data_IF_760079910051
#
_entry.id   IF_760079910051
#
_cell.length_a   1.000
_cell.length_b   1.000
_cell.length_c   1.000
_cell.angle_alpha   90.00
_cell.angle_beta   90.00
_cell.angle_gamma   90.00
#
_symmetry.space_group_name_H-M   'P 1'
#
loop_
_entity.id
_entity.type
_entity.pdbx_description
1 polymer ?
#
# COMPACT_ATOMS: atom_id res chain seq x y z
N UNK A 1 19.52 7.27 -2.31
CA UNK A 1 17.67 7.23 -2.01
C UNK A 1 17.05 6.21 -2.88
N UNK A 2 16.76 5.53 -2.79
CA UNK A 2 16.24 4.52 -3.57
C UNK A 2 14.70 4.94 -3.68
N UNK A 3 14.06 3.94 -4.33
CA UNK A 3 12.62 4.22 -4.92
C UNK A 3 11.94 3.78 -3.37
N UNK A 4 11.63 3.00 -2.71
CA UNK A 4 11.04 2.64 -1.69
C UNK A 4 11.45 3.82 -0.67
N UNK A 5 12.71 4.21 -0.60
CA UNK A 5 12.78 5.25 0.45
C UNK A 5 12.66 6.87 -0.06
N UNK A 6 12.73 7.16 -1.23
CA UNK A 6 11.60 8.45 -1.38
C UNK A 6 9.94 7.80 -1.37
N UNK A 7 9.40 7.09 -1.20
CA UNK A 7 8.15 6.61 -1.05
C UNK A 7 7.63 6.62 0.12
N UNK A 8 8.45 6.14 0.74
CA UNK A 8 8.34 5.90 2.56
C UNK A 8 8.53 7.59 3.20
N UNK A 9 9.14 8.37 2.76
CA UNK A 9 9.72 9.54 3.40
C UNK A 9 8.77 10.55 2.83
N UNK A 10 8.16 10.37 1.36
CA UNK A 10 6.92 11.19 1.28
C UNK A 10 5.45 11.03 1.80
N UNK A 11 5.73 9.81 2.15
CA UNK A 11 3.99 8.89 2.59
C UNK A 11 3.83 9.19 4.12
N UNK A 12 5.64 9.83 4.95
CA UNK A 12 6.22 9.83 6.30
C UNK A 12 5.16 11.28 6.83
N UNK A 13 5.39 11.97 6.52
CA UNK A 13 4.50 13.32 7.37
C UNK A 13 2.65 12.78 7.30
N UNK A 14 2.15 12.51 6.57
CA UNK A 14 0.87 12.14 6.04
C UNK A 14 0.84 10.90 7.56
N UNK A 15 0.95 9.97 7.54
CA UNK A 15 1.02 8.45 8.19
C UNK A 15 1.68 9.07 9.51
N UNK A 16 2.61 10.29 9.89
CA UNK A 16 2.82 10.72 11.75
C UNK A 16 1.85 11.72 12.14
N UNK A 17 0.97 12.20 11.30
CA UNK A 17 0.28 13.19 11.70
C UNK A 17 -1.23 12.73 11.57
N UNK A 18 -1.36 11.51 12.07
CA UNK A 18 -2.59 10.45 12.15
C UNK A 18 -2.17 9.61 13.50
N UNK A 19 -1.16 9.58 13.58
CA UNK A 19 -0.67 8.25 14.82
C UNK A 19 -1.16 9.45 15.91
N UNK A 20 -1.62 8.30 17.36
CA UNK A 20 -1.26 9.14 18.29
C UNK A 20 -0.24 9.48 19.00
N UNK A 21 0.08 9.98 20.17
CA UNK A 21 0.89 10.51 20.65
C UNK A 21 1.99 9.76 21.02
N UNK A 22 3.05 9.69 20.74
CA UNK A 22 4.49 8.13 21.48
C UNK A 22 4.81 8.79 23.06
N UNK A 23 5.23 7.92 23.94
CA UNK A 23 4.82 6.34 23.17
C UNK A 23 3.71 5.75 23.07
N UNK A 24 3.47 4.92 21.88
CA UNK A 24 2.39 4.15 21.60
C UNK A 24 3.06 3.03 21.07
N UNK A 25 2.07 1.73 20.71
CA UNK A 25 2.58 1.01 20.12
C UNK A 25 1.06 0.95 18.87
N UNK A 26 2.48 0.60 17.77
CA UNK A 26 2.36 0.89 16.18
C UNK A 26 2.09 -0.93 15.72
N UNK A 27 1.57 -1.03 14.98
CA UNK A 27 2.16 -2.24 13.87
C UNK A 27 1.59 -1.94 12.53
N UNK A 28 2.89 -2.16 11.93
CA UNK A 28 2.82 -2.04 9.80
C UNK A 28 2.68 -3.55 9.88
N UNK A 29 1.51 -3.31 8.72
CA UNK A 29 0.85 -4.52 7.74
C UNK A 29 1.49 -3.79 6.63
N UNK A 30 2.32 -5.14 5.50
CA UNK A 30 3.03 -4.45 4.50
C UNK A 30 4.04 -3.96 4.61
N UNK A 31 4.84 -4.37 5.84
CA UNK A 31 6.28 -3.68 6.18
C UNK A 31 7.18 -3.85 4.90
N UNK A 32 6.96 -5.23 4.01
CA UNK A 32 7.67 -5.32 3.04
C UNK A 32 9.63 -6.03 3.50
N UNK A 33 10.20 -6.25 2.18
CA UNK A 33 11.65 -6.67 2.68
C UNK A 33 12.30 -5.47 3.51
N UNK A 34 12.28 -4.18 3.00
CA UNK A 34 13.10 -3.03 3.32
C UNK A 34 12.65 -2.59 4.50
N UNK A 35 10.99 -3.27 5.42
CA UNK A 35 11.19 -2.64 6.87
C UNK A 35 9.63 -1.81 6.89
N UNK A 36 9.50 -0.83 6.05
CA UNK A 36 8.60 -0.33 5.62
C UNK A 36 8.85 1.15 6.46
N UNK A 37 7.66 1.45 7.29
CA UNK A 37 7.94 2.63 8.12
C UNK A 37 8.25 2.38 9.63
N UNK A 38 8.40 1.05 9.98
CA UNK A 38 9.00 0.43 11.03
C UNK A 38 10.29 1.55 11.73
N UNK A 39 11.36 1.64 10.86
CA UNK A 39 12.37 2.87 11.50
C UNK A 39 12.20 3.87 11.80
N UNK A 40 11.32 4.64 10.90
CA UNK A 40 11.01 5.95 10.92
C UNK A 40 9.72 6.01 12.21
N UNK A 41 8.75 5.26 12.79
CA UNK A 41 8.48 4.65 13.60
C UNK A 41 8.86 4.95 15.09
N UNK A 42 10.12 3.69 15.30
CA UNK A 42 11.21 3.79 16.79
C UNK A 42 11.85 4.96 16.46
N UNK A 43 12.39 5.66 15.76
CA UNK A 43 12.80 6.97 15.43
C UNK A 43 12.04 7.94 16.30
N UNK A 44 10.64 8.01 15.72
CA UNK A 44 10.14 9.23 16.49
C UNK A 44 9.24 8.66 18.03
N UNK A 45 10.08 7.35 18.35
CA UNK A 45 9.32 6.84 20.04
C UNK A 45 8.10 5.98 19.82
N UNK A 46 7.56 5.16 18.84
CA UNK A 46 7.03 4.10 18.75
C UNK A 46 7.35 2.69 19.43
N UNK A 47 6.67 2.25 19.97
CA UNK A 47 6.82 0.06 19.80
C UNK A 47 6.10 0.43 18.66
N UNK A 48 7.42 -0.45 17.31
CA UNK A 48 6.52 -0.71 16.25
C UNK A 48 7.15 -1.83 15.62
N UNK A 49 5.87 -2.59 15.36
CA UNK A 49 6.51 -3.90 14.73
C UNK A 49 5.76 -4.26 13.44
N UNK A 50 6.34 -4.49 12.31
CA UNK A 50 6.41 -4.79 10.93
C UNK A 50 6.08 -5.95 10.81
N UNK A 51 4.90 -6.01 10.13
CA UNK A 51 4.56 -7.55 9.44
C UNK A 51 4.69 -7.40 8.00
N UNK A 52 4.82 -8.92 7.29
CA UNK A 52 4.60 -8.98 5.92
C UNK A 52 5.71 -10.41 6.04
N UNK A 53 5.19 -11.60 5.42
CA UNK A 53 5.80 -12.08 4.73
C UNK A 53 7.43 -12.26 4.79
N UNK A 54 7.77 -11.04 3.81
CA UNK A 54 9.57 -11.02 3.37
C UNK A 54 9.93 -10.13 4.45
N UNK A 55 9.32 -9.17 5.51
CA UNK A 55 10.22 -8.93 6.54
C UNK A 55 11.05 -9.11 7.24
N UNK A 56 12.03 -7.93 7.08
CA UNK A 56 13.50 -8.44 8.04
C UNK A 56 14.05 -9.13 8.36
N UNK A 57 14.49 -9.69 9.16
CA UNK A 57 14.82 -10.36 10.18
C UNK A 57 15.28 -9.03 11.53
N UNK A 58 14.75 -9.53 12.75
CA UNK A 58 14.93 -8.18 13.80
C UNK A 58 13.83 -8.45 14.72
N UNK A 59 13.97 -7.49 16.18
CA UNK A 59 12.82 -8.07 16.60
C UNK A 59 11.76 -7.45 16.74
N UNK A 60 11.66 -6.42 15.73
CA UNK A 60 10.50 -5.60 15.73
C UNK A 60 10.29 -6.46 14.26
N UNK A 61 10.23 -7.40 13.78
CA UNK A 61 9.72 -7.64 12.58
C UNK A 61 8.80 -8.99 12.81
N UNK A 62 7.63 -9.48 11.71
CA UNK A 62 7.34 -10.28 11.85
C UNK A 62 7.12 -10.98 10.66
N UNK A 63 7.85 -12.65 10.43
CA UNK A 63 7.24 -12.75 8.81
C UNK A 63 6.19 -13.90 8.41
N UNK A 64 5.10 -13.13 8.50
CA UNK A 64 4.16 -14.11 8.19
C UNK A 64 3.01 -13.39 8.02
N UNK A 65 1.97 -13.81 7.27
CA UNK A 65 0.74 -13.17 6.70
C UNK A 65 0.11 -12.55 7.84
N UNK A 66 -0.79 -11.11 7.61
CA UNK A 66 -1.34 -10.55 8.51
C UNK A 66 -2.09 -11.45 9.44
N UNK A 67 -3.27 -12.24 8.41
CA UNK A 67 -4.25 -13.23 9.03
C UNK A 67 -3.88 -14.31 10.28
N UNK A 68 -2.20 -14.84 10.24
CA UNK A 68 -1.94 -14.89 10.99
C UNK A 68 -1.19 -14.55 12.16
N UNK A 69 -1.29 -13.05 12.38
CA UNK A 69 0.05 -12.71 13.17
C UNK A 69 -1.31 -12.51 14.76
N UNK A 70 -0.67 -13.22 15.43
CA UNK A 70 -1.12 -12.95 16.48
C UNK A 70 -0.71 -12.05 17.48
N UNK A 71 -1.36 -10.76 17.82
CA UNK A 71 -0.85 -9.61 18.89
C UNK A 71 -0.29 -10.29 20.38
N UNK A 72 0.64 -9.41 21.10
CA UNK A 72 0.31 -10.15 22.41
C UNK A 72 -0.09 -9.10 23.39
N UNK A 73 -1.43 -8.61 22.77
CA UNK A 73 -2.76 -7.53 23.08
C UNK A 73 -2.43 -6.47 21.84
N UNK A 74 -3.80 -5.39 22.51
CA UNK A 74 -4.63 -4.65 21.85
C UNK A 74 -3.10 -3.62 21.93
N UNK A 75 -3.63 -2.63 20.10
CA UNK A 75 -2.60 -1.64 19.52
C UNK A 75 -3.35 -0.23 19.55
N UNK A 76 -2.47 0.77 19.22
CA UNK A 76 -3.02 2.31 19.64
C UNK A 76 -3.03 2.84 17.74
N UNK A 77 -1.93 2.04 17.10
CA UNK A 77 -2.19 2.20 16.00
C UNK A 77 -1.78 1.22 15.06
N UNK A 78 -2.56 1.06 13.77
CA UNK A 78 -2.02 0.23 13.07
C UNK A 78 -1.90 0.80 11.31
N UNK A 79 -0.70 0.27 10.94
CA UNK A 79 -0.51 1.55 9.27
C UNK A 79 -0.65 0.27 8.65
N UNK A 80 -1.10 0.69 7.66
CA UNK A 80 -1.41 -0.55 6.02
C UNK A 80 -0.78 0.19 5.06
N UNK A 81 0.50 -0.19 4.29
CA UNK A 81 0.88 0.74 3.67
C UNK A 81 1.45 -0.93 2.41
N UNK A 82 0.14 -0.26 1.28
CA UNK A 82 0.56 -0.93 0.14
C UNK A 82 0.49 -2.70 0.18
N UNK A 83 -0.72 -2.93 0.99
CA UNK A 83 -0.93 -4.15 1.30
C UNK A 83 -2.04 -4.85 1.13
N UNK A 84 -3.24 -3.81 1.73
CA UNK A 84 -4.66 -4.47 1.65
C UNK A 84 -4.96 -4.92 0.08
N UNK A 85 -4.64 -4.16 -0.91
CA UNK A 85 -4.65 -5.12 -2.08
C UNK A 85 -4.60 -6.07 -2.75
N UNK A 86 -3.32 -6.88 -1.84
CA UNK A 86 -2.96 -8.28 -1.95
C UNK A 86 -3.55 -9.36 -0.82
N UNK A 87 -4.13 -8.82 0.23
CA UNK A 87 -4.61 -9.71 1.55
C UNK A 87 -6.19 -10.47 0.67
N UNK A 88 -6.67 -12.18 0.68
CA UNK A 88 -7.04 -12.79 0.65
C UNK A 88 -8.61 -12.47 0.67
N UNK A 89 -8.68 -12.06 2.33
CA UNK A 89 -9.99 -11.44 2.52
C UNK A 89 -10.03 -10.27 3.43
N UNK A 90 -10.77 -9.30 2.85
CA UNK A 90 -10.45 -7.91 2.87
C UNK A 90 -11.32 -7.67 4.52
N UNK A 91 -12.72 -8.46 4.72
CA UNK A 91 -13.52 -8.49 5.41
C UNK A 91 -12.50 -9.13 6.63
N UNK A 92 -12.27 -10.50 7.08
CA UNK A 92 -11.43 -10.75 7.56
C UNK A 92 -10.48 -10.26 8.20
N UNK A 93 -9.65 -9.80 7.51
CA UNK A 93 -8.48 -8.62 7.87
C UNK A 93 -8.41 -7.18 8.41
N UNK A 94 -9.93 -6.45 8.03
CA UNK A 94 -10.25 -5.40 8.67
C UNK A 94 -10.88 -5.91 9.48
N UNK A 95 -11.40 -6.86 10.09
CA UNK A 95 -12.56 -7.12 11.49
C UNK A 95 -11.23 -7.56 12.11
N UNK A 96 -10.10 -8.29 12.09
CA UNK A 96 -9.20 -8.32 12.95
C UNK A 96 -8.54 -7.07 13.13
N UNK A 97 -8.00 -5.92 12.52
CA UNK A 97 -7.45 -4.69 12.53
C UNK A 97 -8.14 -3.98 13.49
N UNK A 98 -9.41 -4.48 12.94
CA UNK A 98 -10.74 -3.80 14.31
C UNK A 98 -10.48 -3.88 15.65
N UNK A 99 -10.54 -5.65 15.67
CA UNK A 99 -10.28 -5.95 16.71
C UNK A 99 -9.11 -5.55 17.77
N UNK A 100 -8.09 -5.62 16.62
CA UNK A 100 -6.75 -5.27 17.47
C UNK A 100 -6.64 -3.87 18.02
N UNK A 101 -7.49 -3.21 17.98
CA UNK A 101 -7.22 -1.26 18.12
C UNK A 101 -8.04 -1.38 19.37
N UNK A 102 -7.46 -0.73 20.47
CA UNK A 102 -8.00 0.11 21.33
C UNK A 102 -8.76 0.76 20.48
N UNK A 103 -9.93 1.15 21.89
CA UNK A 103 -11.08 1.82 20.65
C UNK A 103 -11.02 3.08 20.92
N UNK A 104 -10.29 4.22 21.02
CA UNK A 104 -9.67 5.29 20.58
C UNK A 104 -8.67 5.24 19.46
N UNK A 105 -7.93 3.99 19.10
CA UNK A 105 -6.97 3.76 18.22
C UNK A 105 -6.81 4.55 16.84
N UNK A 106 -6.13 4.28 16.03
CA UNK A 106 -6.45 5.18 14.80
C UNK A 106 -6.01 3.52 13.60
N UNK A 107 -6.33 3.88 12.82
CA UNK A 107 -6.17 3.44 11.19
C UNK A 107 -5.67 4.13 10.60
N UNK A 108 -4.78 3.91 9.71
CA UNK A 108 -3.87 5.03 8.72
C UNK A 108 -3.25 3.94 7.61
N UNK A 109 -3.90 4.37 6.70
CA UNK A 109 -4.00 3.58 5.24
C UNK A 109 -3.01 4.09 3.97
N UNK A 110 -1.98 3.69 3.74
CA UNK A 110 -1.31 4.48 2.04
C UNK A 110 -1.48 3.23 1.18
N UNK A 111 -2.32 3.22 0.18
CA UNK A 111 -2.69 2.27 -0.92
C UNK A 111 -2.76 2.48 -2.43
N UNK A 112 -2.88 1.30 -3.34
CA UNK A 112 -3.09 1.84 -4.38
C UNK A 112 -4.40 1.62 -4.95
N UNK A 113 -4.96 2.50 -5.98
CA UNK A 113 -5.67 2.86 -6.50
C UNK A 113 -5.86 2.15 -7.46
N UNK A 114 -5.75 0.93 -7.84
CA UNK A 114 -5.04 0.46 -9.53
C UNK A 114 -6.26 0.54 -10.54
N UNK A 115 -7.29 0.67 -10.00
CA UNK A 115 -8.46 0.54 -11.12
C UNK A 115 -8.36 2.18 -11.67
N UNK A 116 -7.91 3.21 -11.28
CA UNK A 116 -7.58 4.23 -11.67
C UNK A 116 -6.13 4.22 -12.40
N UNK A 117 -5.28 3.89 -12.71
CA UNK A 117 -4.62 3.44 -13.33
C UNK A 117 -4.82 2.98 -14.89
N UNK A 118 -5.19 4.47 -15.51
CA UNK A 118 -5.25 4.51 -17.12
C UNK A 118 -4.87 4.40 -18.00
N UNK A 119 -4.89 4.67 -19.47
CA UNK A 119 -3.63 4.53 -20.29
C UNK A 119 -2.75 5.89 -20.34
N UNK A 120 -3.86 6.83 -20.26
CA UNK A 120 -3.01 7.95 -20.43
C UNK A 120 -1.82 8.10 -18.73
N UNK A 121 -2.28 7.80 -17.53
CA UNK A 121 -1.39 7.56 -16.86
C UNK A 121 0.01 6.56 -16.75
N UNK A 122 -0.37 5.49 -17.34
CA UNK A 122 0.40 4.39 -18.04
C UNK A 122 1.51 4.92 -18.96
N UNK A 123 0.83 5.08 -19.91
CA UNK A 123 1.94 5.91 -20.87
C UNK A 123 2.79 7.61 -20.39
N UNK A 124 1.90 7.81 -19.34
CA UNK A 124 2.68 9.26 -18.74
C UNK A 124 3.78 8.89 -17.78
N UNK A 125 3.40 7.59 -16.75
CA UNK A 125 4.85 6.65 -16.59
C UNK A 125 5.47 6.39 -16.78
N UNK A 126 5.10 5.55 -18.58
CA UNK A 126 6.35 4.74 -19.00
C UNK A 126 7.71 5.44 -20.07
N UNK A 127 7.02 6.68 -20.08
CA UNK A 127 7.88 7.71 -20.79
C UNK A 127 8.91 8.36 -19.77
N UNK A 128 8.83 7.89 -18.50
CA UNK A 128 9.81 8.49 -17.77
C UNK A 128 10.24 7.14 -16.90
N UNK A 129 10.41 5.92 -17.33
CA UNK A 129 10.98 4.91 -16.36
C UNK A 129 12.46 5.12 -16.78
N UNK A 130 13.71 4.79 -16.26
CA UNK A 130 15.09 4.56 -16.59
C UNK A 130 15.34 4.17 -17.71
N UNK A 131 16.61 4.83 -18.76
CA UNK A 131 16.70 4.21 -20.00
C UNK A 131 17.32 2.57 -19.70
N UNK A 132 17.93 2.40 -18.71
CA UNK A 132 18.47 0.82 -18.89
C UNK A 132 17.40 0.00 -18.18
N UNK A 133 16.02 0.39 -17.92
CA UNK A 133 15.07 -0.49 -17.94
C UNK A 133 14.77 -1.30 -19.16
N UNK A 134 15.03 -0.60 -20.54
CA UNK A 134 14.75 -1.91 -22.00
C UNK A 134 16.03 -2.66 -22.24
N UNK A 135 17.05 -2.74 -21.77
CA UNK A 135 17.96 -3.97 -21.92
C UNK A 135 17.72 -5.29 -21.29
N UNK A 136 16.98 -5.53 -19.82
CA UNK A 136 16.47 -6.35 -19.50
C UNK A 136 14.92 -7.10 -19.23
N UNK A 137 14.49 -6.66 -19.91
CA UNK A 137 12.93 -7.19 -20.43
C UNK A 137 13.26 -8.54 -21.22
N UNK A 138 14.29 -9.72 -20.90
CA UNK A 138 14.02 -11.15 -21.73
C UNK A 138 13.92 -11.65 -20.10
N UNK A 139 12.62 -11.77 -19.70
CA UNK A 139 11.75 -12.63 -19.15
C UNK A 139 12.58 -14.56 -19.37
N UNK A 140 12.88 -15.30 -17.88
CA UNK A 140 12.89 -16.76 -18.10
C UNK A 140 10.97 -17.37 -18.71
N UNK A 141 11.35 -18.20 -19.49
CA UNK A 141 9.76 -18.66 -19.76
C UNK A 141 9.60 -19.85 -18.93
N UNK A 142 8.16 -19.61 -18.11
CA UNK A 142 7.53 -20.37 -17.33
C UNK A 142 7.04 -19.88 -15.66
N UNK A 143 5.65 -19.43 -15.80
CA UNK A 143 4.81 -19.13 -14.83
C UNK A 143 5.18 -19.91 -13.58
N UNK A 144 5.52 -18.73 -12.63
CA UNK A 144 5.41 -18.67 -11.51
C UNK A 144 3.71 -17.84 -10.77
N UNK A 145 3.60 -18.55 -9.99
CA UNK A 145 2.40 -18.47 -8.86
C UNK A 145 2.97 -17.79 -8.06
N UNK A 146 2.60 -16.59 -7.86
CA UNK A 146 2.35 -15.28 -6.62
C UNK A 146 3.59 -14.63 -7.33
N UNK A 147 3.39 -13.13 -7.44
CA UNK A 147 4.21 -12.30 -7.86
C UNK A 147 5.48 -12.05 -6.89
N UNK A 148 6.30 -13.20 -7.06
CA UNK A 148 7.51 -12.72 -6.29
C UNK A 148 8.67 -11.60 -7.46
N UNK A 149 8.37 -10.59 -6.85
CA UNK A 149 9.61 -9.81 -7.70
C UNK A 149 10.85 -10.56 -7.63
N UNK A 150 12.03 -10.26 -8.84
CA UNK A 150 13.18 -11.21 -8.92
C UNK A 150 13.95 -10.65 -7.32
N UNK A 151 14.39 -11.70 -6.77
CA UNK A 151 15.77 -12.19 -6.16
C UNK A 151 16.82 -10.96 -6.63
N UNK A 152 17.36 -10.31 -6.29
CA UNK A 152 18.65 -9.18 -6.32
C UNK A 152 18.41 -8.08 -7.04
N UNK A 153 18.87 -6.83 -5.78
CA UNK A 153 19.52 -5.73 -6.35
C UNK A 153 20.18 -5.09 -7.66
N UNK A 154 18.73 -5.47 -8.84
CA UNK A 154 19.05 -4.35 -9.64
C UNK A 154 17.21 -3.94 -10.28
N UNK A 155 17.68 -2.67 -9.82
CA UNK A 155 16.06 -2.33 -10.35
C UNK A 155 15.40 -2.13 -11.38
N UNK A 156 14.63 -3.14 -11.28
CA UNK A 156 13.40 -3.70 -12.23
C UNK A 156 12.27 -3.00 -11.95
N UNK A 157 11.73 -1.83 -11.37
CA UNK A 157 10.27 -1.93 -11.24
C UNK A 157 9.44 -2.12 -12.05
N UNK A 158 8.52 -2.45 -11.24
CA UNK A 158 7.26 -3.55 -11.98
C UNK A 158 6.39 -3.22 -12.88
N UNK A 159 6.47 -1.63 -13.03
CA UNK A 159 6.07 -0.80 -14.57
C UNK A 159 6.80 -1.12 -15.86
N UNK A 160 8.23 -1.65 -15.71
CA UNK A 160 9.11 -1.97 -17.01
C UNK A 160 8.17 -3.43 -16.93
N UNK A 161 7.99 -3.85 -16.60
CA UNK A 161 7.80 -5.37 -17.01
C UNK A 161 6.46 -5.61 -16.72
N UNK A 162 5.19 -4.43 -16.88
CA UNK A 162 4.08 -4.24 -17.33
C UNK A 162 3.89 -3.55 -18.59
N UNK A 163 4.97 -2.89 -18.72
CA UNK A 163 4.78 -1.97 -20.12
C UNK A 163 5.77 -3.24 -21.11
N UNK A 164 6.22 -4.25 -20.84
CA UNK A 164 6.60 -5.03 -21.72
C UNK A 164 5.62 -6.04 -22.07
N UNK A 165 5.00 -6.39 -21.34
CA UNK A 165 4.04 -7.98 -21.21
C UNK A 165 2.88 -7.05 -21.94
N UNK A 166 2.64 -5.74 -21.31
CA UNK A 166 1.31 -4.92 -22.37
C UNK A 166 1.38 -5.05 -23.47
N UNK A 167 2.88 -4.11 -23.81
CA UNK A 167 3.27 -4.13 -25.48
C UNK A 167 3.22 -5.50 -25.98
N UNK A 168 3.42 -6.78 -25.58
CA UNK A 168 3.61 -7.89 -25.98
C UNK A 168 2.28 -8.59 -25.99
N UNK A 169 1.37 -8.28 -25.69
CA UNK A 169 0.04 -8.78 -25.44
C UNK A 169 -0.96 -7.63 -26.37
N UNK A 170 -0.82 -7.01 -27.45
CA UNK A 170 -1.02 -6.14 -28.39
C UNK A 170 -2.83 -5.33 -28.11
N UNK A 171 -3.25 -5.96 -26.66
CA UNK A 171 -4.45 -5.43 -26.10
C UNK A 171 -4.43 -4.21 -25.82
N UNK A 172 -5.69 -3.30 -25.76
CA UNK A 172 -6.24 -2.01 -25.18
C UNK A 172 -5.45 -2.63 -23.79
N UNK A 173 -4.82 -1.46 -22.79
CA UNK A 173 -4.40 -0.84 -21.87
C UNK A 173 -5.63 -1.64 -20.76
N UNK A 174 -6.98 -1.02 -20.76
CA UNK A 174 -7.71 -1.45 -19.65
C UNK A 174 -8.20 -2.79 -19.91
N UNK A 175 -8.10 -3.53 -20.69
CA UNK A 175 -8.32 -5.23 -20.73
C UNK A 175 -6.90 -5.70 -20.34
N UNK A 176 -5.61 -5.27 -20.54
CA UNK A 176 -4.56 -6.06 -20.23
C UNK A 176 -4.27 -5.31 -18.54
N UNK A 177 -4.96 -4.73 -18.43
CA UNK A 177 -4.49 -4.15 -16.99
C UNK A 177 -5.51 -5.22 -15.92
N UNK A 178 -6.99 -4.94 -16.41
CA UNK A 178 -8.06 -5.78 -15.44
C UNK A 178 -7.70 -7.37 -15.72
N UNK A 179 -7.27 -7.63 -16.62
CA UNK A 179 -6.93 -9.48 -16.92
C UNK A 179 -5.73 -9.64 -15.74
N UNK A 180 -4.57 -8.85 -15.98
CA UNK A 180 -3.77 -8.81 -15.23
C UNK A 180 -4.36 -8.95 -13.71
N UNK A 181 -4.90 -7.59 -12.88
CA UNK A 181 -5.45 -8.11 -11.57
C UNK A 181 -6.47 -8.47 -11.44
N UNK A 182 -7.09 -9.53 -12.10
CA UNK A 182 -7.95 -10.45 -12.27
C UNK A 182 -7.45 -11.90 -11.52
N UNK A 183 -6.06 -12.09 -12.51
CA UNK A 183 -5.19 -13.00 -12.37
C UNK A 183 -4.85 -13.38 -10.92
N UNK A 184 -3.89 -11.96 -10.53
CA UNK A 184 -3.32 -11.47 -9.41
C UNK A 184 -4.00 -11.84 -8.15
N UNK A 185 -5.93 -11.17 -8.28
CA UNK A 185 -6.59 -11.47 -7.34
C UNK A 185 -6.65 -10.34 -6.42
N UNK A 186 -6.06 -8.99 -7.11
CA UNK A 186 -6.30 -7.45 -6.41
C UNK A 186 -7.72 -7.02 -5.62
N UNK A 187 -7.89 -6.77 -4.92
CA UNK A 187 -8.98 -5.48 -4.72
C UNK A 187 -8.51 -4.43 -5.06
N UNK A 188 -9.72 -3.93 -5.61
CA UNK A 188 -9.55 -2.89 -5.91
C UNK A 188 -9.82 -1.76 -4.86
N UNK A 189 -8.80 -0.48 -5.20
CA UNK A 189 -9.23 1.06 -3.95
C UNK A 189 -10.61 1.32 -3.39
N UNK A 190 -10.93 1.20 -4.43
CA UNK A 190 -12.97 1.18 -3.86
C UNK A 190 -13.44 0.25 -3.30
N UNK A 191 -12.86 -1.39 -3.26
CA UNK A 191 -13.53 -2.71 -2.68
C UNK A 191 -13.00 -2.41 -1.11
N UNK A 192 -11.96 -1.42 -1.00
CA UNK A 192 -11.03 -1.28 0.21
C UNK A 192 -11.79 0.15 0.68
N UNK A 193 -12.08 0.77 0.46
CA UNK A 193 -12.83 1.56 0.94
C UNK A 193 -14.13 1.43 1.45
N UNK A 194 -15.40 0.57 0.54
CA UNK A 194 -16.41 -0.01 1.04
C UNK A 194 -16.19 -0.86 2.19
N UNK A 195 -15.34 -1.76 2.14
CA UNK A 195 -14.41 -2.79 3.23
C UNK A 195 -14.73 -1.78 4.48
N UNK A 196 -13.61 -0.73 4.38
CA UNK A 196 -13.53 0.10 5.53
C UNK A 196 -14.97 0.63 6.22
N UNK A 197 -16.40 1.33 5.39
CA UNK A 197 -16.76 2.39 5.66
C UNK A 197 -17.72 1.65 6.86
N UNK A 198 -18.24 0.18 6.58
CA UNK A 198 -18.88 -0.26 8.01
C UNK A 198 -17.94 -0.19 9.00
N UNK A 199 -16.82 -0.30 9.13
CA UNK A 199 -15.87 -0.93 10.51
C UNK A 199 -15.09 0.61 11.36
N UNK A 200 -14.88 1.66 9.85
CA UNK A 200 -14.34 2.95 10.71
C UNK A 200 -14.76 3.68 10.35
N UNK A 201 -14.89 4.93 11.18
CA UNK A 201 -15.50 6.09 10.72
C UNK A 201 -13.95 7.05 10.27
N UNK A 202 -14.35 8.08 8.86
CA UNK A 202 -13.08 7.96 8.16
C UNK A 202 -12.61 9.44 8.86
N UNK A 203 -11.40 9.66 9.00
CA UNK A 203 -11.03 11.22 9.64
C UNK A 203 -10.50 11.79 8.31
N UNK A 204 -10.03 11.66 7.26
CA UNK A 204 -8.96 11.84 6.38
C UNK A 204 -9.34 10.77 5.40
N UNK A 205 -9.92 11.22 3.81
CA UNK A 205 -9.84 10.13 2.60
C UNK A 205 -9.39 11.17 1.20
N UNK A 206 -7.90 10.98 0.98
CA UNK A 206 -7.30 11.49 -0.12
C UNK A 206 -6.76 11.05 -1.13
N UNK A 207 -7.06 11.39 -2.51
CA UNK A 207 -6.08 10.90 -3.58
C UNK A 207 -5.06 11.98 -4.08
N UNK A 208 -3.79 11.02 -4.68
CA UNK A 208 -2.67 11.70 -5.10
C UNK A 208 -1.16 10.86 -5.65
N UNK A 209 -0.07 11.02 -6.13
CA UNK A 209 0.65 10.95 -6.68
C UNK A 209 1.23 9.53 -6.42
N UNK A 210 1.27 8.67 -6.98
CA UNK A 210 1.77 7.35 -6.64
C UNK A 210 3.19 6.46 -7.06
N UNK A 211 3.36 6.88 -8.45
CA UNK A 211 4.17 6.18 -8.95
C UNK A 211 5.63 7.18 -9.20
N UNK A 212 5.54 8.29 -8.52
CA UNK A 212 7.48 9.30 -8.49
C UNK A 212 8.06 8.71 -8.29
N UNK A 213 8.29 7.79 -6.94
CA UNK A 213 9.07 7.33 -6.55
C UNK A 213 10.25 6.25 -7.06
N UNK A 214 9.51 5.17 -8.64
CA UNK A 214 9.89 4.55 -9.62
C UNK A 214 10.01 5.32 -10.95
N UNK A 215 10.10 6.87 -10.91
CA UNK A 215 9.85 7.08 -12.30
C UNK A 215 11.73 8.22 -12.15
N UNK A 216 12.25 8.15 -13.29
CA UNK A 216 13.50 9.02 -13.40
C UNK A 216 13.31 10.39 -13.47
N UNK A 217 13.73 11.20 -12.84
CA UNK A 217 14.01 12.44 -12.19
C UNK A 217 12.52 13.24 -12.43
N UNK A 218 11.68 12.36 -11.82
CA UNK A 218 9.97 13.33 -11.46
C UNK A 218 10.00 12.90 -9.85
N UNK A 219 9.99 14.34 -9.35
CA UNK A 219 9.26 14.01 -7.92
C UNK A 219 7.55 13.97 -7.87
N UNK A 220 7.15 13.83 -6.55
CA UNK A 220 5.71 13.76 -5.96
C UNK A 220 5.27 14.87 -6.73
N UNK A 221 5.79 16.07 -6.61
CA UNK A 221 4.85 17.60 -7.17
C UNK A 221 4.83 17.57 -8.71
N UNK A 222 6.43 16.64 -9.36
CA UNK A 222 5.67 16.86 -11.14
C UNK A 222 4.33 15.82 -11.18
N UNK A 223 4.47 14.74 -10.73
CA UNK A 223 3.41 13.98 -10.73
C UNK A 223 1.52 14.38 -10.29
N UNK A 224 2.39 15.19 -8.70
CA UNK A 224 0.73 15.50 -8.91
C UNK A 224 0.31 17.39 -9.88
N UNK A 225 1.35 17.76 -10.29
CA UNK A 225 0.83 18.58 -11.03
C UNK A 225 0.42 18.35 -12.47
N UNK A 226 0.74 17.02 -12.71
CA UNK A 226 0.00 16.05 -13.99
C UNK A 226 -0.57 15.91 -13.68
N UNK A 227 -1.23 15.44 -12.21
CA UNK A 227 -2.50 15.38 -12.24
C UNK A 227 -3.78 16.27 -12.18
N UNK A 228 -3.18 17.57 -11.31
CA UNK A 228 -3.69 18.59 -11.27
C UNK A 228 -4.21 19.49 -12.56
N UNK A 229 -2.75 19.46 -13.81
CA UNK A 229 -3.71 19.62 -15.13
C UNK A 229 -4.40 18.58 -16.14
N UNK A 230 -5.05 17.39 -15.15
CA UNK A 230 -5.70 16.09 -15.56
C UNK A 230 -4.77 15.52 -16.49
N UNK A 231 -4.11 15.39 -16.58
CA UNK A 231 -3.38 14.38 -17.96
C UNK A 231 -3.15 12.96 -17.57
N UNK A 232 -3.36 12.80 -16.50
CA UNK A 232 -3.06 11.72 -15.41
C UNK A 232 -4.12 11.55 -14.56
N UNK A 233 -4.33 10.04 -13.52
CA UNK A 233 -5.32 9.96 -13.00
C UNK A 233 -4.50 10.23 -11.41
N UNK A 234 -4.93 10.21 -10.35
CA UNK A 234 -4.41 10.34 -8.81
C UNK A 234 -4.56 8.71 -8.34
N UNK A 235 -3.47 7.91 -7.98
CA UNK A 235 -3.36 6.92 -8.14
C UNK A 235 -3.79 6.41 -6.70
N UNK A 236 -2.58 7.08 -5.71
CA UNK A 236 -2.72 6.62 -4.46
C UNK A 236 -3.94 7.56 -3.66
N UNK A 237 -4.38 6.53 -2.96
CA UNK A 237 -5.26 6.58 -1.58
C UNK A 237 -4.35 6.70 -0.20
N UNK A 238 -4.45 7.87 0.28
CA UNK A 238 -4.84 8.12 1.80
C UNK A 238 -5.67 8.23 3.06
N UNK A 239 -5.87 7.17 3.37
CA UNK A 239 -6.93 6.84 4.73
C UNK A 239 -6.82 7.04 6.15
N UNK A 240 -7.21 7.85 6.61
CA UNK A 240 -6.90 7.86 8.41
C UNK A 240 -8.57 7.58 8.70
N UNK A 241 -8.56 6.91 9.69
CA UNK A 241 -9.82 6.95 10.45
C UNK A 241 -9.98 5.81 12.03
N UNK A 242 -10.66 6.04 12.63
CA UNK A 242 -11.17 4.95 13.92
C UNK A 242 -12.03 4.03 13.51
N UNK A 243 -11.75 3.08 14.95
CA UNK A 243 -13.12 1.72 15.34
C UNK A 243 -14.17 2.29 14.73
N UNK A 244 -15.27 2.28 14.44
CA UNK A 244 -16.54 2.22 14.71
C UNK A 244 -17.26 2.11 15.82
N UNK A 245 -17.55 3.02 16.91
CA UNK A 245 -17.98 2.17 18.02
C UNK A 245 -19.41 1.30 18.17
N UNK A 246 -19.52 0.00 18.74
CA UNK A 246 -20.71 -0.82 18.53
C UNK A 246 -21.61 0.35 18.97
N UNK A 247 -22.98 0.38 18.37
CA UNK A 247 -24.25 0.85 19.28
C UNK A 247 -24.51 0.43 20.42
N UNK A 248 -24.47 1.16 21.41
CA UNK A 248 -24.81 0.56 22.61
C UNK A 248 -26.42 0.19 22.51
N UNK A 249 -26.46 -1.31 23.01
CA UNK A 249 -27.83 -1.57 22.70
C UNK A 249 -28.77 -1.29 23.56
N UNK A 250 -30.20 -0.31 22.98
CA UNK A 250 -30.80 0.12 23.89
C UNK A 250 -31.27 -0.17 25.34
N UNK A 251 -31.22 -1.55 25.10
CA UNK A 251 -31.91 -2.80 26.47
C UNK A 251 -30.66 -2.45 27.59
N UNK A 252 -30.17 -1.92 28.11
CA UNK A 252 -29.03 -2.02 29.24
C UNK A 252 -29.24 -0.01 29.84
N UNK A 253 -30.34 0.60 29.52
CA UNK A 253 -30.39 1.80 29.83
C UNK A 253 -31.39 1.98 30.62
N UNK A 254 -32.31 0.88 31.42
CA UNK A 254 -33.43 0.45 32.71
C UNK A 254 -32.48 -0.28 33.37
#
# INVERSE_FOLDING_TARGET
MTPDERWLAANWPFVRSHLPAAPARVVEIGCGRVGGFVPMLESAGYQATGIDPEAPAGSSYRQVEFESYEAPGPVNAIVASASLHHVADLVVVLDQVKALLVPDGRLVIVEWAHERFDEATARWCFARLPESAEHHARLPEHGMPHARLPESGEDHSWLVHRRAEWRESGQPWADYLRSWMQAEGLHTGQDILAALDPRFDPESVTYGPYFFADLAGTSEADEQAAIDAGLIQANRIRYAGRPRSRPVPVDQLT
#
